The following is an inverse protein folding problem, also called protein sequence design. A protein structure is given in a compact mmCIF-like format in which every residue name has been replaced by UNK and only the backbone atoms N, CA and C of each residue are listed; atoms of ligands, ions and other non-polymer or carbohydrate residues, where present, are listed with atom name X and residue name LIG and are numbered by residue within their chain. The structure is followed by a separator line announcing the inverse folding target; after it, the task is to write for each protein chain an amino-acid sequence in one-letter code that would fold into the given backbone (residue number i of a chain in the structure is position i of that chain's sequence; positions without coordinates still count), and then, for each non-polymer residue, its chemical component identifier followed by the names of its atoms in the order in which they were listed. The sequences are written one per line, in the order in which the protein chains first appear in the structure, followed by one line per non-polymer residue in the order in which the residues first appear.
data_IF_968137417544
#
_entry.id   IF_968137417544
#
_cell.length_a   1.000
_cell.length_b   1.000
_cell.length_c   1.000
_cell.angle_alpha   90.00
_cell.angle_beta   90.00
_cell.angle_gamma   90.00
#
_symmetry.space_group_name_H-M   'P 1'
#
loop_
_entity.id
_entity.type
_entity.pdbx_description
1 polymer ?
#
# COMPACT_ATOMS: atom_id res chain seq x y z
N UNK A 1 -11.27 28.88 -2.62
CA UNK A 1 -11.72 27.68 -1.93
C UNK A 1 -10.24 26.21 -2.23
N UNK A 2 -9.56 26.46 -1.33
CA UNK A 2 -8.38 25.35 -1.76
C UNK A 2 -9.01 23.86 -0.95
N UNK A 3 -8.78 23.01 -1.95
CA UNK A 3 -9.32 21.23 -1.54
C UNK A 3 -7.80 20.79 -0.62
N UNK A 4 -8.11 20.53 0.43
CA UNK A 4 -7.09 19.43 0.72
C UNK A 4 -6.86 18.24 -0.26
N UNK A 5 -5.28 18.14 -0.08
CA UNK A 5 -4.77 16.59 -0.89
C UNK A 5 -5.30 15.43 -0.59
N UNK A 6 -5.75 14.95 -1.26
CA UNK A 6 -5.94 13.72 -0.22
C UNK A 6 -4.83 12.27 -0.60
N UNK A 7 -4.44 11.66 0.10
CA UNK A 7 -3.20 10.75 0.41
C UNK A 7 -4.22 9.55 1.14
N UNK A 8 -3.60 8.26 0.17
CA UNK A 8 -3.91 7.12 1.09
C UNK A 8 -2.89 6.93 1.08
N UNK A 9 -2.55 5.60 2.50
CA UNK A 9 -1.41 4.84 2.74
C UNK A 9 -1.77 3.59 2.71
N UNK A 10 -1.16 2.78 2.22
CA UNK A 10 -0.72 1.24 1.55
C UNK A 10 0.41 0.96 2.88
N UNK A 11 -0.38 0.16 3.43
CA UNK A 11 0.74 -0.50 4.63
C UNK A 11 1.06 -2.08 4.57
N UNK A 12 2.55 -2.34 3.93
CA UNK A 12 2.77 -3.36 3.18
C UNK A 12 3.35 -4.49 4.38
N UNK A 13 3.20 -3.99 6.01
CA UNK A 13 3.56 -5.33 6.66
C UNK A 13 1.85 -5.40 7.24
N UNK A 14 1.74 -6.98 7.50
CA UNK A 14 1.05 -7.87 8.22
C UNK A 14 0.68 -8.13 9.69
N UNK A 15 1.89 -7.84 9.97
CA UNK A 15 1.90 -8.16 11.41
C UNK A 15 1.73 -7.18 12.10
N UNK A 16 0.74 -7.90 13.09
CA UNK A 16 0.47 -6.66 14.20
C UNK A 16 1.46 -5.83 15.11
N UNK A 17 1.10 -4.44 15.68
CA UNK A 17 1.92 -4.50 16.35
C UNK A 17 3.63 -3.69 15.67
N UNK A 18 3.50 -3.92 14.18
CA UNK A 18 4.71 -3.61 12.80
C UNK A 18 5.30 -2.18 13.86
N UNK A 19 6.16 -2.14 13.09
CA UNK A 19 6.84 -0.49 13.69
C UNK A 19 5.82 0.16 12.39
N UNK A 20 6.30 -0.34 11.12
CA UNK A 20 5.65 0.35 9.93
C UNK A 20 4.25 0.86 10.02
N UNK A 21 3.55 -0.15 11.24
CA UNK A 21 1.92 0.31 11.44
C UNK A 21 1.51 1.76 12.35
N UNK A 22 3.18 1.52 13.19
CA UNK A 22 2.75 2.67 14.54
C UNK A 22 3.13 3.90 13.20
N UNK A 23 4.30 3.58 12.19
CA UNK A 23 4.37 5.14 11.28
C UNK A 23 3.18 5.28 10.55
N UNK A 24 2.38 4.65 10.10
CA UNK A 24 1.36 4.65 9.12
C UNK A 24 0.07 5.77 9.85
N UNK A 25 -0.42 4.96 11.01
CA UNK A 25 -0.72 5.66 11.46
C UNK A 25 -0.67 7.01 12.39
N UNK A 26 0.72 7.41 12.54
CA UNK A 26 1.93 8.62 12.53
C UNK A 26 0.98 9.30 11.36
N UNK A 27 1.19 8.98 10.61
CA UNK A 27 1.09 10.30 8.96
C UNK A 27 -0.42 11.00 9.22
N UNK A 28 -1.25 10.73 9.56
CA UNK A 28 -3.06 11.15 9.80
C UNK A 28 -1.94 12.27 11.12
N UNK A 29 -1.53 12.42 11.59
CA UNK A 29 -1.60 13.46 13.18
C UNK A 29 -0.38 14.29 12.51
N UNK A 30 0.88 13.53 11.92
CA UNK A 30 1.92 14.72 11.34
C UNK A 30 1.34 15.77 9.63
N UNK A 31 0.40 15.28 9.59
CA UNK A 31 0.56 15.80 8.01
C UNK A 31 -0.04 17.47 7.87
N UNK A 32 0.35 17.95 7.14
CA UNK A 32 -0.12 19.75 6.95
C UNK A 32 -1.40 19.31 6.68
N UNK A 33 -1.97 20.98 7.44
CA UNK A 33 -3.48 21.23 7.49
C UNK A 33 -4.29 20.83 5.63
N UNK A 34 -3.27 21.20 4.65
CA UNK A 34 -3.48 21.26 3.73
C UNK A 34 -4.00 19.75 3.15
N UNK A 35 -3.13 18.91 3.60
CA UNK A 35 -3.66 17.47 3.20
C UNK A 35 -4.43 16.25 4.31
N UNK A 36 -4.80 15.49 3.62
CA UNK A 36 -5.63 14.55 4.58
C UNK A 36 -5.14 13.21 4.14
N UNK A 37 -4.69 12.47 5.11
CA UNK A 37 -3.91 11.11 4.87
C UNK A 37 -5.20 10.03 5.96
N UNK A 38 -5.25 9.05 4.86
CA UNK A 38 -6.63 7.86 5.12
C UNK A 38 -5.64 6.52 4.90
N UNK A 39 -5.78 5.94 5.84
CA UNK A 39 -5.53 4.67 5.66
C UNK A 39 -6.45 3.48 4.56
N UNK A 40 -5.48 2.63 3.36
CA UNK A 40 -6.30 2.24 2.49
C UNK A 40 -6.64 0.70 3.53
N UNK A 41 -7.66 0.41 3.34
CA UNK A 41 -7.46 -1.12 3.76
C UNK A 41 -6.79 -2.34 3.60
N UNK A 42 -6.62 -3.36 4.55
CA UNK A 42 -5.85 -4.35 4.92
C UNK A 42 -6.01 -5.48 3.52
N UNK A 43 -4.21 -4.96 3.64
CA UNK A 43 -3.85 -6.41 2.36
C UNK A 43 -3.88 -7.86 2.94
N UNK A 44 -4.04 -8.11 3.80
CA UNK A 44 -4.10 -9.39 4.66
C UNK A 44 -4.80 -10.30 3.56
N UNK A 45 -6.21 -9.75 3.22
CA UNK A 45 -6.77 -10.91 2.99
C UNK A 45 -6.88 -11.35 1.34
N UNK A 46 -5.76 -10.49 0.95
CA UNK A 46 -5.63 -10.36 -0.68
C UNK A 46 -5.03 -12.21 -1.28
N UNK A 47 -5.87 -12.84 -1.40
CA UNK A 47 -5.70 -14.33 -2.32
C UNK A 47 -3.65 -13.76 -3.17
N UNK A 48 -3.22 -15.09 -3.47
CA UNK A 48 -1.91 -14.93 -4.21
C UNK A 48 -2.93 -14.70 -5.32
N UNK A 49 -2.17 -13.92 -5.98
CA UNK A 49 -2.43 -13.70 -7.63
C UNK A 49 -2.36 -15.07 -9.01
N UNK A 50 -3.19 -14.66 -9.30
CA UNK A 50 -3.08 -16.13 -10.06
C UNK A 50 -3.99 -15.75 -11.26
N UNK A 51 -3.63 -15.92 -12.11
CA UNK A 51 -4.34 -15.80 -13.97
C UNK A 51 -5.29 -16.60 -13.99
N UNK A 52 -5.30 -17.53 -13.70
CA UNK A 52 -6.45 -18.31 -13.59
C UNK A 52 -7.73 -17.82 -13.26
N UNK A 53 -7.21 -17.49 -11.78
CA UNK A 53 -8.37 -17.36 -10.61
C UNK A 53 -9.08 -15.87 -11.17
N UNK A 54 -7.78 -15.06 -11.90
CA UNK A 54 -8.66 -13.87 -12.01
C UNK A 54 -9.14 -13.89 -13.67
N UNK A 55 -9.01 -14.69 -14.20
CA UNK A 55 -9.99 -15.12 -15.27
C UNK A 55 -11.57 -16.05 -15.12
N UNK A 56 -11.64 -17.02 -14.52
CA UNK A 56 -12.60 -17.53 -13.98
C UNK A 56 -13.28 -16.64 -13.06
N UNK A 57 -12.78 -15.54 -12.14
CA UNK A 57 -13.32 -15.35 -10.68
C UNK A 57 -13.51 -13.94 -10.91
N UNK A 58 -12.51 -13.21 -11.74
CA UNK A 58 -12.52 -12.09 -11.67
C UNK A 58 -11.11 -11.55 -10.73
N UNK A 59 -11.41 -10.16 -10.69
CA UNK A 59 -10.82 -9.57 -8.81
C UNK A 59 -11.25 -9.20 -8.11
N UNK A 60 -10.57 -9.81 -6.67
CA UNK A 60 -11.19 -9.62 -5.49
C UNK A 60 -12.28 -8.40 -4.84
N UNK A 61 -13.03 -8.35 -4.07
CA UNK A 61 -13.56 -7.51 -3.69
C UNK A 61 -11.92 -6.31 -3.04
N UNK A 62 -11.75 -6.98 -2.18
CA UNK A 62 -10.40 -6.23 -1.62
C UNK A 62 -9.89 -5.36 -2.38
N UNK A 63 -9.37 -5.94 -4.18
CA UNK A 63 -8.52 -5.36 -4.71
C UNK A 63 -9.00 -4.09 -5.23
N UNK A 64 -10.80 -4.12 -5.77
CA UNK A 64 -11.30 -3.47 -6.13
C UNK A 64 -11.78 -1.96 -5.23
N UNK A 65 -11.85 -2.26 -4.10
CA UNK A 65 -11.80 -1.58 -2.97
C UNK A 65 -10.81 -0.74 -2.94
N UNK A 66 -9.44 -1.30 -3.18
CA UNK A 66 -8.00 -0.78 -2.89
C UNK A 66 -7.91 0.53 -4.22
N UNK A 67 -8.37 -0.26 -4.99
CA UNK A 67 -8.26 0.50 -6.67
C UNK A 67 -8.81 1.57 -6.84
N UNK A 68 -10.08 1.57 -6.08
CA UNK A 68 -11.12 3.19 -6.44
C UNK A 68 -10.62 3.84 -5.14
N UNK A 69 -10.41 3.52 -4.14
CA UNK A 69 -9.77 4.67 -3.55
C UNK A 69 -8.52 5.13 -3.94
N UNK A 70 -7.65 4.08 -4.32
CA UNK A 70 -6.01 5.32 -4.98
C UNK A 70 -6.50 5.87 -6.15
N UNK A 71 -7.85 5.67 -6.86
CA UNK A 71 -8.11 6.34 -8.19
C UNK A 71 -8.50 7.49 -7.73
N UNK A 72 -9.19 7.47 -6.68
CA UNK A 72 -9.61 8.92 -6.02
C UNK A 72 -8.47 9.83 -5.50
N UNK A 73 -7.59 9.39 -4.94
CA UNK A 73 -6.62 9.88 -4.39
C UNK A 73 -5.55 10.86 -4.80
N UNK A 74 -5.27 12.13 -4.36
CA UNK A 74 -3.71 12.92 -5.01
C UNK A 74 -2.91 12.18 -5.60
N UNK A 75 -2.26 11.01 -4.12
CA UNK A 75 -0.95 10.43 -4.06
C UNK A 75 -1.20 9.43 -3.01
N UNK A 76 -0.13 7.91 -2.95
CA UNK A 76 -0.27 7.13 -2.27
C UNK A 76 1.14 7.49 -1.58
N UNK A 77 1.19 6.74 -0.23
CA UNK A 77 2.27 6.87 0.54
C UNK A 77 2.42 5.24 0.92
N UNK A 78 3.27 4.41 0.39
CA UNK A 78 3.74 3.29 0.69
C UNK A 78 4.15 2.96 2.26
N UNK A 79 3.51 2.32 3.13
CA UNK A 79 4.56 2.08 4.51
C UNK A 79 5.26 0.59 4.43
N UNK A 80 6.39 0.17 4.20
CA UNK A 80 6.42 -1.33 4.38
C UNK A 80 7.83 -1.57 4.62
N UNK A 81 8.44 -2.75 5.70
CA UNK A 81 9.54 -3.11 5.80
C UNK A 81 10.35 -3.75 4.57
N UNK A 82 11.94 -3.55 4.14
CA UNK A 82 12.26 -4.04 3.56
C UNK A 82 12.69 -5.48 4.08
N UNK A 83 12.37 -6.75 3.11
CA UNK A 83 12.64 -7.78 3.60
C UNK A 83 13.46 -8.84 2.65
N UNK A 84 14.95 -9.01 2.90
CA UNK A 84 15.97 -9.38 1.75
C UNK A 84 15.99 -8.75 0.72
N UNK A 85 16.15 -7.41 1.15
CA UNK A 85 16.40 -6.04 -0.12
C UNK A 85 15.46 -5.62 -0.84
N UNK A 86 14.24 -6.27 -0.77
CA UNK A 86 12.91 -6.37 -1.08
C UNK A 86 11.67 -6.20 -0.72
N UNK A 87 10.70 -5.90 -1.49
CA UNK A 87 9.13 -5.31 -0.80
C UNK A 87 8.64 -6.79 -0.05
N UNK A 88 7.56 -6.80 1.02
CA UNK A 88 7.30 -8.29 1.61
C UNK A 88 6.35 -8.22 0.52
N UNK A 89 6.39 -10.10 0.44
CA UNK A 89 5.30 -11.09 -0.25
C UNK A 89 3.80 -10.39 -0.57
N UNK A 90 3.76 -9.75 0.60
CA UNK A 90 1.72 -9.67 0.56
C UNK A 90 2.04 -8.19 0.02
N UNK A 91 2.99 -7.24 0.28
CA UNK A 91 2.42 -5.97 -0.57
C UNK A 91 2.91 -6.48 -2.33
N UNK A 92 3.90 -7.28 -2.32
CA UNK A 92 4.35 -7.49 -4.16
C UNK A 92 2.90 -7.85 -4.88
N UNK A 93 2.23 -9.06 -3.81
CA UNK A 93 1.12 -9.62 -4.23
C UNK A 93 -0.29 -8.49 -4.50
N UNK A 94 -0.45 -7.64 -3.66
CA UNK A 94 -1.63 -6.41 -3.57
C UNK A 94 -1.02 -5.68 -5.33
N UNK A 95 0.53 -5.78 -5.25
CA UNK A 95 0.65 -4.77 -6.19
C UNK A 95 0.65 -5.22 -7.30
N UNK A 96 0.99 -6.49 -7.74
CA UNK A 96 0.41 -7.38 -8.95
C UNK A 96 -0.54 -7.43 -9.63
N UNK A 97 -1.79 -7.44 -8.29
CA UNK A 97 -3.22 -7.63 -8.40
C UNK A 97 -3.61 -6.08 -9.18
N UNK A 98 -3.41 -5.22 -8.35
CA UNK A 98 -3.72 -3.77 -9.02
C UNK A 98 -3.28 -3.90 -10.43
N UNK A 99 -2.09 -4.35 -11.07
CA UNK A 99 -1.12 -3.30 -11.68
C UNK A 99 -2.29 -4.48 -13.17
N UNK A 100 -3.00 -5.59 -12.95
CA UNK A 100 -3.83 -6.46 -13.62
C UNK A 100 -5.05 -6.07 -14.04
N UNK A 101 -5.72 -4.63 -13.40
CA UNK A 101 -6.88 -3.97 -13.51
C UNK A 101 -7.03 -3.28 -14.91
N UNK A 102 -8.03 -3.22 -15.86
CA UNK A 102 -7.90 -2.47 -16.96
C UNK A 102 -7.90 -0.94 -17.04
N UNK A 103 -7.79 -0.57 -15.78
CA UNK A 103 -7.60 1.40 -15.55
C UNK A 103 -7.13 0.52 -14.03
N UNK A 104 -5.69 0.28 -14.01
CA UNK A 104 -5.10 0.05 -12.97
C UNK A 104 -4.66 1.76 -12.49
N UNK A 105 -5.01 1.63 -10.76
CA UNK A 105 -5.25 3.02 -10.24
C UNK A 105 -3.50 3.39 -10.01
N UNK A 106 -2.66 2.62 -10.01
CA UNK A 106 -1.44 3.28 -9.43
C UNK A 106 -0.34 4.22 -11.20
N UNK A 107 -0.80 4.14 -12.39
CA UNK A 107 -0.85 4.60 -13.51
C UNK A 107 -0.97 6.51 -13.06
N UNK A 108 0.29 6.96 -13.15
CA UNK A 108 0.66 8.64 -13.23
C UNK A 108 0.41 8.86 -12.15
N UNK A 109 0.13 7.87 -10.63
CA UNK A 109 -0.29 8.29 -9.14
C UNK A 109 1.36 8.59 -8.53
N UNK A 110 1.05 9.57 -8.15
CA UNK A 110 2.77 10.00 -7.37
C UNK A 110 2.91 8.90 -6.25
N UNK A 111 3.85 8.25 -6.02
CA UNK A 111 4.41 7.29 -4.63
C UNK A 111 5.28 7.54 -4.06
N UNK A 112 4.87 7.64 -2.90
CA UNK A 112 5.93 7.74 -1.54
C UNK A 112 6.65 6.67 -1.19
N UNK A 113 7.34 5.95 -1.14
CA UNK A 113 7.58 4.73 -0.35
C UNK A 113 8.63 4.97 1.02
N UNK A 114 8.14 4.85 1.92
CA UNK A 114 8.01 4.99 3.57
C UNK A 114 9.31 3.71 3.50
N UNK A 115 10.53 3.06 3.91
CA UNK A 115 10.73 2.12 4.53
C UNK A 115 11.32 2.21 6.00
N UNK A 116 10.99 1.53 6.34
CA UNK A 116 11.72 1.51 8.10
C UNK A 116 12.24 0.39 7.96
N UNK A 117 13.68 0.02 8.05
CA UNK A 117 14.78 -0.94 7.72
C UNK A 117 15.09 -0.73 8.54
N UNK A 118 14.76 -1.46 10.13
CA UNK A 118 15.93 -1.84 10.98
C UNK A 118 16.45 -2.59 10.41
N UNK A 119 18.12 -1.68 9.89
CA UNK A 119 19.47 -2.70 9.43
C UNK A 119 19.31 -3.97 10.87
N UNK A 120 19.21 -4.64 10.62
CA UNK A 120 19.87 -5.81 11.62
C UNK A 120 21.41 -6.27 10.81
N UNK A 121 22.05 -5.83 11.18
CA UNK A 121 23.56 -6.06 10.38
C UNK A 121 23.68 -7.44 11.09
N UNK A 122 23.44 -8.24 10.77
CA UNK A 122 23.34 -9.54 10.87
C UNK A 122 24.83 -10.00 10.89
N UNK A 123 25.04 -9.63 10.50
CA UNK A 123 25.58 -10.16 10.26
C UNK A 123 26.33 -10.00 10.03
N UNK A 124 25.76 -9.94 10.26
CA UNK A 124 25.46 -9.47 10.46
C UNK A 124 25.75 -9.38 10.06
N UNK A 125 25.67 -9.03 10.40
CA UNK A 125 25.40 -8.59 9.35
C UNK A 125 25.10 -7.78 9.78
#
# INVERSE_FOLDING_TARGET
MSEKLQVVTLLGSLRKGSFNGMVARTLPKIAPASMEVNALPSIADIPLYDADVQQEEGFPATVEALAEQIRQADGVVIVTPEYNYSVPGGLKNAIDWLSRLPDQPLAGKPVLIQTNNIVWNLHGH
#
